data_IF_395188584125
#
_entry.id   IF_395188584125
#
_cell.length_a   1.000
_cell.length_b   1.000
_cell.length_c   1.000
_cell.angle_alpha   90.00
_cell.angle_beta   90.00
_cell.angle_gamma   90.00
#
_symmetry.space_group_name_H-M   'P 1'
#
loop_
_entity.id
_entity.type
_entity.pdbx_description
1 polymer ?
#
# COMPACT_ATOMS: atom_id res chain seq x y z
N UNK A 1 -70.71 40.58 -38.13
CA UNK A 1 -70.40 41.70 -37.45
C UNK A 1 -68.71 42.20 -37.79
N UNK A 2 -68.19 43.18 -38.59
CA UNK A 2 -66.95 42.75 -38.66
C UNK A 2 -66.33 43.97 -37.84
N UNK A 3 -65.41 44.02 -37.30
CA UNK A 3 -64.56 44.96 -36.90
C UNK A 3 -63.05 44.79 -37.12
N UNK A 4 -62.03 45.38 -38.15
CA UNK A 4 -60.61 45.94 -38.92
C UNK A 4 -60.38 46.77 -37.77
N UNK A 5 -59.01 46.50 -37.53
CA UNK A 5 -57.91 47.57 -36.60
C UNK A 5 -56.70 47.32 -36.98
N UNK A 6 -55.93 47.22 -38.50
CA UNK A 6 -54.58 47.94 -38.46
C UNK A 6 -53.47 47.50 -37.78
N UNK A 7 -52.86 47.61 -38.17
CA UNK A 7 -50.86 46.91 -37.98
C UNK A 7 -50.23 48.88 -38.07
N UNK A 8 -50.02 48.71 -36.04
CA UNK A 8 -49.31 49.98 -35.89
C UNK A 8 -47.41 49.42 -36.11
N UNK A 9 -47.06 49.63 -37.80
CA UNK A 9 -45.95 50.01 -37.92
C UNK A 9 -44.76 50.80 -36.92
N UNK A 10 -43.76 50.34 -36.16
CA UNK A 10 -42.92 50.92 -34.71
C UNK A 10 -41.66 51.13 -35.94
N UNK A 11 -41.35 52.19 -36.28
CA UNK A 11 -40.21 52.99 -36.70
C UNK A 11 -38.57 52.35 -36.05
N UNK A 12 -37.62 51.76 -36.82
CA UNK A 12 -36.83 51.15 -36.15
C UNK A 12 -35.74 52.44 -35.25
N UNK A 13 -34.88 51.52 -34.58
CA UNK A 13 -33.39 51.67 -34.42
C UNK A 13 -32.50 51.34 -34.31
N UNK A 14 -31.80 51.08 -35.52
CA UNK A 14 -30.47 50.33 -35.97
C UNK A 14 -29.69 50.94 -35.08
N UNK A 15 -29.64 50.30 -33.62
CA UNK A 15 -28.32 50.58 -32.49
C UNK A 15 -26.72 49.93 -33.41
N UNK A 16 -26.17 50.84 -34.11
CA UNK A 16 -25.26 50.79 -34.52
C UNK A 16 -23.41 49.94 -33.47
N UNK A 17 -24.31 49.00 -33.06
CA UNK A 17 -23.26 48.12 -32.56
C UNK A 17 -22.01 47.81 -32.33
N UNK A 18 -21.39 48.41 -33.32
CA UNK A 18 -20.15 48.46 -33.86
C UNK A 18 -18.85 48.89 -32.71
N UNK A 19 -18.61 48.58 -31.85
CA UNK A 19 -17.47 48.23 -30.99
C UNK A 19 -17.45 47.20 -29.77
N UNK A 20 -18.01 46.11 -30.03
CA UNK A 20 -18.14 44.74 -28.81
C UNK A 20 -17.25 44.09 -29.04
N UNK A 21 -16.68 43.55 -30.24
CA UNK A 21 -15.88 42.72 -30.67
C UNK A 21 -14.66 42.25 -30.49
N UNK A 22 -13.79 43.02 -30.08
CA UNK A 22 -12.14 43.13 -30.13
C UNK A 22 -12.14 43.06 -28.30
N UNK A 23 -13.02 43.48 -27.62
CA UNK A 23 -12.50 43.21 -26.04
C UNK A 23 -13.06 41.72 -25.64
N UNK A 24 -13.76 40.89 -26.00
CA UNK A 24 -14.19 39.48 -25.78
C UNK A 24 -12.94 38.56 -26.48
N UNK A 25 -12.44 38.84 -27.43
CA UNK A 25 -11.55 37.78 -27.92
C UNK A 25 -9.97 38.07 -26.53
N UNK A 26 -9.39 38.95 -26.48
CA UNK A 26 -8.67 39.51 -25.71
C UNK A 26 -8.61 38.35 -24.61
N UNK A 27 -9.81 38.50 -23.69
CA UNK A 27 -10.26 38.01 -22.57
C UNK A 27 -9.51 36.47 -22.62
N UNK A 28 -10.51 36.12 -23.92
CA UNK A 28 -10.45 34.49 -24.35
C UNK A 28 -9.02 33.97 -24.17
N UNK A 29 -8.16 34.41 -24.57
CA UNK A 29 -6.88 34.23 -25.09
C UNK A 29 -5.79 34.47 -23.68
N UNK A 30 -6.33 35.21 -22.63
CA UNK A 30 -5.84 35.65 -21.85
C UNK A 30 -5.99 34.24 -20.70
N UNK A 31 -7.01 34.07 -20.31
CA UNK A 31 -7.54 32.78 -19.86
C UNK A 31 -7.39 31.76 -19.98
N UNK A 32 -6.55 30.91 -21.26
CA UNK A 32 -6.26 30.61 -22.13
C UNK A 32 -4.59 29.93 -21.45
N UNK A 33 -4.31 30.97 -21.47
CA UNK A 33 -2.33 31.35 -21.29
C UNK A 33 -2.06 30.43 -19.88
N UNK A 34 -2.97 30.50 -18.94
CA UNK A 34 -3.34 30.56 -17.85
C UNK A 34 -3.82 28.98 -17.08
N UNK A 35 -3.74 28.13 -18.20
CA UNK A 35 -3.80 26.58 -18.05
C UNK A 35 -2.29 25.77 -18.72
N UNK A 36 -0.88 26.73 -18.49
CA UNK A 36 -0.32 25.51 -18.50
C UNK A 36 0.15 25.54 -16.84
N UNK A 37 -0.29 24.68 -16.44
CA UNK A 37 -0.77 23.47 -15.48
C UNK A 37 0.10 22.61 -15.58
N UNK A 38 1.60 22.27 -15.40
CA UNK A 38 2.23 20.62 -15.55
C UNK A 38 1.61 19.72 -15.71
N UNK A 39 0.64 19.63 -16.62
CA UNK A 39 0.29 18.29 -16.85
C UNK A 39 1.64 17.28 -16.90
N UNK A 40 1.72 16.59 -15.86
CA UNK A 40 2.38 15.60 -16.30
C UNK A 40 2.20 14.75 -17.16
N UNK A 41 2.48 14.52 -18.02
CA UNK A 41 1.64 13.46 -19.58
C UNK A 41 1.13 12.31 -19.10
N UNK A 42 -0.06 12.13 -19.02
CA UNK A 42 -0.89 10.77 -18.67
C UNK A 42 -0.26 9.44 -18.56
N UNK A 43 0.93 9.28 -19.34
CA UNK A 43 1.49 8.17 -19.70
C UNK A 43 2.71 7.89 -18.61
N UNK A 44 2.92 9.22 -17.76
CA UNK A 44 4.26 9.53 -17.07
C UNK A 44 3.72 8.67 -15.86
N UNK A 45 2.32 9.47 -15.17
CA UNK A 45 1.70 9.06 -13.89
C UNK A 45 0.89 7.85 -13.99
N UNK A 46 0.85 7.04 -15.08
CA UNK A 46 0.69 5.67 -14.70
C UNK A 46 2.18 4.91 -15.03
N UNK A 47 2.96 5.14 -15.57
CA UNK A 47 4.67 4.35 -15.50
C UNK A 47 4.55 4.62 -13.91
N UNK A 48 4.81 5.56 -13.03
CA UNK A 48 4.92 5.99 -11.93
C UNK A 48 4.05 5.15 -10.96
N UNK A 49 2.56 4.77 -10.72
CA UNK A 49 1.99 3.70 -10.22
C UNK A 49 2.14 2.18 -10.41
N UNK A 50 2.49 2.02 -11.86
CA UNK A 50 2.67 0.70 -11.70
C UNK A 50 4.19 0.70 -11.18
N UNK A 51 4.98 1.45 -11.50
CA UNK A 51 6.46 1.34 -10.51
C UNK A 51 6.36 1.27 -8.73
N UNK A 52 5.08 2.20 -8.19
CA UNK A 52 5.06 2.32 -7.01
C UNK A 52 4.29 0.80 -6.46
N UNK A 53 3.13 0.01 -7.55
CA UNK A 53 2.50 -1.09 -7.03
C UNK A 53 3.50 -2.46 -7.15
N UNK A 54 4.57 -2.47 -8.16
CA UNK A 54 5.53 -3.59 -8.39
C UNK A 54 6.39 -3.33 -6.85
N UNK A 55 7.02 -2.32 -6.59
CA UNK A 55 7.97 -1.89 -5.18
C UNK A 55 7.35 -2.37 -4.12
N UNK A 56 5.70 -2.26 -3.96
CA UNK A 56 4.83 -2.60 -2.83
C UNK A 56 5.00 -4.05 -2.38
N UNK A 57 4.79 -4.98 -3.59
CA UNK A 57 4.50 -5.60 -3.75
C UNK A 57 5.74 -6.72 -3.55
N UNK A 58 7.02 -6.27 -4.41
CA UNK A 58 8.26 -6.45 -3.68
C UNK A 58 8.62 -6.41 -2.60
N UNK A 59 8.50 -5.23 -1.57
CA UNK A 59 8.77 -5.22 -0.65
C UNK A 59 7.98 -6.42 0.09
N UNK A 60 6.67 -6.40 -0.34
CA UNK A 60 5.62 -7.70 0.73
C UNK A 60 6.30 -9.17 0.87
N UNK A 61 6.60 -9.48 -0.36
CA UNK A 61 7.57 -10.20 -0.41
C UNK A 61 8.34 -10.53 0.39
N UNK A 62 9.65 -9.84 0.20
CA UNK A 62 10.60 -9.51 1.08
C UNK A 62 9.88 -9.51 2.49
N UNK A 63 8.91 -9.20 3.12
CA UNK A 63 8.71 -9.03 4.63
C UNK A 63 8.15 -10.52 5.01
N UNK A 64 7.37 -11.02 3.96
CA UNK A 64 7.03 -12.56 3.63
C UNK A 64 7.96 -13.41 4.15
N UNK A 65 9.12 -13.29 3.44
CA UNK A 65 10.36 -14.12 3.40
C UNK A 65 11.24 -14.28 4.10
N UNK A 66 11.42 -12.68 5.41
CA UNK A 66 11.85 -12.69 6.18
C UNK A 66 11.18 -13.16 7.60
N UNK A 67 9.81 -13.13 7.49
CA UNK A 67 8.68 -14.05 8.59
C UNK A 67 8.96 -15.79 8.57
N UNK A 68 9.58 -16.33 7.19
CA UNK A 68 9.80 -17.22 6.55
C UNK A 68 10.51 -17.94 7.33
N UNK A 69 11.65 -16.54 7.55
CA UNK A 69 12.88 -17.08 8.04
C UNK A 69 13.17 -16.68 8.99
N UNK A 70 12.61 -16.03 10.01
CA UNK A 70 12.80 -15.50 11.50
C UNK A 70 12.03 -17.11 12.09
N UNK A 71 10.53 -17.75 11.14
CA UNK A 71 10.05 -18.77 12.13
C UNK A 71 10.79 -20.17 11.94
N UNK A 72 11.69 -20.09 10.79
CA UNK A 72 12.34 -21.45 10.38
C UNK A 72 13.41 -21.17 11.80
N UNK A 73 14.16 -20.44 11.65
CA UNK A 73 15.49 -20.46 12.81
C UNK A 73 14.94 -20.69 14.12
N UNK A 74 13.50 -19.52 14.43
CA UNK A 74 12.95 -20.42 15.87
C UNK A 74 12.78 -21.63 16.03
N UNK A 75 12.57 -22.27 15.14
CA UNK A 75 11.90 -23.76 14.97
C UNK A 75 13.17 -24.49 15.01
N UNK A 76 14.28 -23.68 14.84
CA UNK A 76 15.90 -24.90 14.57
C UNK A 76 16.41 -24.76 15.53
N UNK A 77 16.84 -26.21 16.17
CA UNK A 77 17.17 -26.68 17.46
C UNK A 77 18.23 -28.22 16.97
N UNK A 78 19.17 -27.59 18.05
CA UNK A 78 20.00 -29.02 18.48
C UNK A 78 19.18 -29.48 19.42
N UNK A 79 18.35 -31.15 19.80
CA UNK A 79 18.03 -31.51 20.92
C UNK A 79 19.21 -32.77 21.13
N UNK A 80 19.54 -32.77 20.42
CA UNK A 80 20.54 -34.43 20.37
C UNK A 80 21.96 -34.05 20.96
N UNK A 81 22.50 -32.87 21.14
CA UNK A 81 24.15 -32.24 21.02
C UNK A 81 24.00 -32.47 22.68
N UNK A 82 24.83 -32.38 23.05
CA UNK A 82 25.38 -32.80 24.71
C UNK A 82 24.69 -30.84 25.30
N UNK A 83 24.47 -30.66 26.62
CA UNK A 83 23.68 -29.53 27.02
C UNK A 83 24.74 -28.10 26.65
N UNK A 84 26.00 -28.40 27.20
CA UNK A 84 26.85 -26.95 26.33
C UNK A 84 26.82 -26.77 24.70
N UNK A 85 26.92 -27.75 24.01
CA UNK A 85 26.95 -27.73 22.78
C UNK A 85 25.40 -27.32 22.00
N UNK A 86 24.27 -27.33 22.75
CA UNK A 86 23.23 -26.95 22.50
C UNK A 86 23.05 -25.13 23.02
N UNK A 87 23.45 -24.90 24.06
CA UNK A 87 23.51 -23.56 24.82
C UNK A 87 24.22 -22.79 23.45
N UNK A 88 25.40 -23.16 22.83
CA UNK A 88 26.44 -22.76 22.16
C UNK A 88 25.79 -22.36 20.60
N UNK A 89 24.83 -23.52 20.20
CA UNK A 89 23.98 -23.74 19.13
C UNK A 89 22.76 -22.98 19.10
N UNK A 90 21.87 -23.18 20.17
CA UNK A 90 21.04 -21.86 20.36
C UNK A 90 20.92 -20.74 20.41
N UNK A 91 21.71 -19.90 21.00
CA UNK A 91 22.36 -18.82 21.47
C UNK A 91 23.15 -18.13 20.34
N UNK A 92 23.58 -18.35 19.60
CA UNK A 92 23.44 -18.34 17.52
C UNK A 92 22.14 -18.03 17.01
N UNK A 93 21.65 -18.55 17.07
CA UNK A 93 20.75 -18.99 16.29
C UNK A 93 19.71 -17.80 17.15
N UNK A 94 19.33 -17.78 17.79
CA UNK A 94 18.34 -16.87 18.90
C UNK A 94 18.76 -15.26 18.07
N UNK A 95 20.77 -15.25 18.72
CA UNK A 95 21.00 -13.84 17.70
C UNK A 95 20.36 -13.25 16.37
N UNK A 96 20.94 -14.11 15.11
CA UNK A 96 20.83 -13.95 14.12
C UNK A 96 19.36 -13.81 14.08
N UNK A 97 18.17 -14.76 14.72
CA UNK A 97 16.78 -14.69 14.44
C UNK A 97 16.43 -13.14 15.10
N UNK A 98 17.17 -12.71 15.83
CA UNK A 98 16.51 -11.39 16.75
C UNK A 98 17.23 -10.23 15.28
N UNK A 99 18.30 -10.34 15.19
CA UNK A 99 18.75 -9.36 14.01
C UNK A 99 18.03 -9.31 12.69
N UNK A 100 17.71 -10.28 12.08
CA UNK A 100 16.97 -10.58 11.50
C UNK A 100 15.54 -10.12 11.62
N UNK A 101 15.09 -10.17 12.80
CA UNK A 101 13.84 -9.99 13.09
C UNK A 101 14.18 -8.27 13.02
N UNK A 102 14.41 -7.67 13.47
CA UNK A 102 14.93 -6.09 13.97
C UNK A 102 15.19 -5.54 12.54
N UNK A 103 16.37 -5.72 11.65
CA UNK A 103 17.08 -5.35 10.53
C UNK A 103 16.55 -5.44 9.48
N UNK A 104 15.49 -6.94 9.11
CA UNK A 104 15.06 -6.83 7.82
C UNK A 104 13.61 -7.19 8.27
N UNK A 105 12.76 -7.62 9.43
CA UNK A 105 11.56 -7.79 8.81
C UNK A 105 10.81 -6.44 9.22
N UNK A 106 11.38 -5.90 10.29
CA UNK A 106 10.66 -4.75 11.05
C UNK A 106 10.49 -3.17 9.68
N UNK A 107 11.57 -3.00 9.26
CA UNK A 107 11.53 -2.04 8.80
C UNK A 107 11.04 -2.18 7.43
N UNK A 108 10.87 -3.29 6.76
CA UNK A 108 10.42 -4.35 5.50
C UNK A 108 8.67 -3.73 5.77
N UNK A 109 8.54 -4.62 6.84
CA UNK A 109 6.83 -4.58 7.32
C UNK A 109 6.30 -3.28 7.14
N UNK A 110 7.00 -2.42 8.26
CA UNK A 110 7.12 -1.11 8.30
C UNK A 110 6.30 -0.09 6.85
N UNK A 111 7.67 -0.47 5.62
CA UNK A 111 7.59 -0.10 4.20
C UNK A 111 6.06 -0.02 3.71
N UNK A 112 6.17 -1.69 3.56
CA UNK A 112 5.31 -2.25 3.10
C UNK A 112 3.63 -1.70 3.85
N UNK A 113 3.17 -1.63 5.12
CA UNK A 113 2.36 -0.85 5.53
C UNK A 113 2.09 0.26 4.72
N UNK A 114 3.09 1.33 5.23
CA UNK A 114 2.94 2.35 4.71
C UNK A 114 2.93 2.56 3.12
N UNK A 115 3.47 2.14 2.20
CA UNK A 115 2.99 1.74 0.99
C UNK A 115 1.74 1.33 0.29
N UNK A 116 1.09 0.29 1.21
CA UNK A 116 0.10 -0.31 1.01
C UNK A 116 -1.29 0.75 1.63
N UNK A 117 -1.07 1.12 2.66
CA UNK A 117 -1.81 2.69 3.04
C UNK A 117 -1.77 3.43 1.87
N UNK A 118 -0.96 4.21 2.24
CA UNK A 118 -0.50 5.43 0.91
C UNK A 118 -1.16 5.04 -0.18
N UNK A 119 -1.10 3.72 -0.74
CA UNK A 119 -1.81 3.72 -2.17
C UNK A 119 -3.66 3.23 -1.85
N UNK A 120 -4.01 3.36 -0.88
CA UNK A 120 -5.48 3.08 -0.48
C UNK A 120 -6.02 4.56 -0.20
N UNK A 121 -5.56 5.29 0.64
CA UNK A 121 -5.87 6.52 0.57
C UNK A 121 -5.94 6.65 -0.94
N UNK A 122 -4.81 7.21 -1.62
CA UNK A 122 -4.96 8.04 -2.94
C UNK A 122 -5.83 7.03 -4.18
N UNK A 123 -6.13 5.88 -4.00
CA UNK A 123 -6.73 5.39 -5.15
C UNK A 123 -7.96 5.47 -4.66
N UNK A 124 -8.50 6.24 -3.29
CA UNK A 124 -9.54 6.26 -2.79
C UNK A 124 -10.49 4.90 -2.29
N UNK A 125 -9.62 3.68 -2.02
CA UNK A 125 -10.65 2.48 -1.70
C UNK A 125 -10.88 1.92 -0.32
N UNK A 126 -11.20 2.74 0.24
CA UNK A 126 -11.76 3.11 1.76
C UNK A 126 -13.45 2.12 1.58
N UNK A 127 -13.91 2.20 0.54
CA UNK A 127 -15.38 1.68 0.42
C UNK A 127 -15.14 0.17 0.32
N UNK A 128 -14.03 -0.47 -0.25
CA UNK A 128 -14.26 -1.55 -1.28
C UNK A 128 -14.00 -2.62 -0.35
N UNK A 129 -14.75 -3.51 0.37
CA UNK A 129 -14.74 -4.76 1.26
C UNK A 129 -12.95 -5.89 1.05
N UNK A 130 -13.17 -5.93 -0.25
CA UNK A 130 -11.59 -6.60 -0.05
C UNK A 130 -10.40 -5.59 0.05
N UNK A 131 -10.74 -4.19 0.59
CA UNK A 131 -9.39 -3.34 1.43
C UNK A 131 -9.31 -4.29 2.59
N UNK A 132 -10.39 -4.02 3.53
CA UNK A 132 -10.66 -4.39 4.88
C UNK A 132 -10.03 -6.07 4.86
N UNK A 133 -10.36 -6.84 4.34
CA UNK A 133 -9.90 -8.09 4.51
C UNK A 133 -8.50 -8.35 3.80
N UNK A 134 -7.72 -7.62 3.19
CA UNK A 134 -6.40 -7.55 2.54
C UNK A 134 -5.42 -6.33 4.00
N UNK A 135 -6.21 -5.86 4.66
CA UNK A 135 -5.87 -4.80 5.80
C UNK A 135 -6.00 -6.46 7.12
N UNK A 136 -7.00 -6.67 7.29
CA UNK A 136 -6.66 -7.98 8.17
C UNK A 136 -5.45 -8.55 8.17
N UNK A 137 -5.73 -8.99 7.17
CA UNK A 137 -4.46 -10.52 6.99
C UNK A 137 -3.33 -9.83 7.36
N UNK A 138 -2.77 -8.50 6.90
CA UNK A 138 -1.64 -7.89 6.65
C UNK A 138 -1.23 -7.59 8.33
N UNK A 139 -2.72 -7.06 9.06
CA UNK A 139 -2.65 -6.65 10.81
C UNK A 139 -2.40 -8.19 11.28
N UNK A 140 -2.82 -9.11 11.02
CA UNK A 140 -2.48 -10.78 11.64
C UNK A 140 -1.08 -11.06 11.79
N UNK A 141 -0.83 -10.54 10.30
CA UNK A 141 0.90 -10.64 9.91
C UNK A 141 1.72 -9.55 10.70
N UNK A 142 1.26 -8.73 10.56
CA UNK A 142 2.28 -7.90 12.27
C UNK A 142 2.10 -8.25 13.44
N UNK A 143 1.04 -8.80 13.62
CA UNK A 143 1.20 -9.45 14.88
C UNK A 143 1.83 -10.51 15.29
N UNK A 144 1.83 -11.54 14.13
CA UNK A 144 3.19 -12.51 13.90
C UNK A 144 4.14 -11.92 14.06
N UNK A 145 4.70 -10.79 13.32
CA UNK A 145 5.85 -10.61 13.17
C UNK A 145 6.40 -10.17 14.66
N UNK A 146 5.48 -9.14 15.30
CA UNK A 146 5.97 -9.21 17.03
C UNK A 146 6.08 -10.30 17.65
N UNK A 147 5.50 -11.03 17.56
CA UNK A 147 5.27 -12.13 17.83
C UNK A 147 6.68 -13.24 18.17
N UNK A 148 7.30 -13.31 16.89
CA UNK A 148 8.98 -13.90 16.45
C UNK A 148 9.61 -13.38 17.05
N UNK A 149 10.07 -11.76 16.78
CA UNK A 149 10.28 -10.58 17.57
C UNK A 149 10.73 -10.95 19.07
N UNK A 150 9.48 -10.83 19.62
CA UNK A 150 9.46 -10.89 20.82
C UNK A 150 9.88 -12.44 21.57
N UNK A 151 9.32 -13.34 21.23
CA UNK A 151 10.23 -14.68 20.90
C UNK A 151 11.50 -14.93 20.80
N UNK A 152 12.05 -13.68 20.09
CA UNK A 152 13.32 -14.07 19.40
C UNK A 152 14.25 -13.35 20.75
N UNK A 153 14.01 -12.41 20.92
CA UNK A 153 14.33 -11.39 21.83
C UNK A 153 14.29 -12.38 24.03
N UNK A 154 13.59 -13.28 23.86
CA UNK A 154 13.20 -14.20 25.10
C UNK A 154 13.83 -15.35 25.04
N UNK A 155 13.96 -15.65 23.64
CA UNK A 155 15.31 -16.84 23.54
C UNK A 155 16.38 -16.46 23.75
N UNK A 156 16.75 -15.08 23.24
CA UNK A 156 18.45 -14.60 23.35
C UNK A 156 18.97 -14.39 25.30
N UNK A 157 17.32 -14.26 25.64
CA UNK A 157 17.87 -14.29 27.25
C UNK A 157 17.79 -15.44 27.97
N UNK A 158 17.12 -16.37 27.47
CA UNK A 158 17.24 -17.83 27.99
C UNK A 158 17.45 -18.56 26.90
N UNK A 159 18.75 -19.35 26.40
CA UNK A 159 18.81 -20.39 25.14
C UNK A 159 18.54 -21.62 25.47
N UNK A 160 18.08 -22.10 26.93
CA UNK A 160 17.47 -23.41 27.33
C UNK A 160 16.04 -23.17 27.45
N UNK A 161 15.24 -22.39 27.66
CA UNK A 161 13.70 -22.01 27.40
C UNK A 161 13.22 -22.32 26.28
N UNK A 162 12.04 -23.98 26.34
CA UNK A 162 11.52 -23.52 24.93
C UNK A 162 11.13 -23.04 24.42
N UNK A 163 10.87 -23.15 23.29
CA UNK A 163 10.37 -21.78 22.45
C UNK A 163 8.88 -22.64 22.48
N UNK A 164 7.30 -21.59 22.63
CA UNK A 164 6.38 -22.04 22.69
C UNK A 164 5.62 -22.67 21.36
N UNK A 165 4.88 -23.95 21.61
CA UNK A 165 4.50 -25.26 20.57
C UNK A 165 3.97 -24.02 19.53
N UNK A 166 3.37 -22.93 20.05
CA UNK A 166 2.32 -22.23 18.73
C UNK A 166 3.19 -21.37 17.95
N UNK A 167 4.59 -21.51 18.30
CA UNK A 167 5.46 -20.61 16.84
C UNK A 167 5.24 -21.90 15.75
N UNK A 168 5.40 -23.74 16.00
CA UNK A 168 4.99 -24.02 15.11
C UNK A 168 4.08 -23.79 13.64
N UNK A 169 3.44 -23.62 14.45
CA UNK A 169 1.74 -22.40 13.46
C UNK A 169 2.01 -21.39 12.62
N UNK A 170 3.74 -20.70 13.45
CA UNK A 170 3.90 -19.29 12.33
C UNK A 170 4.14 -19.45 11.01
N UNK A 171 4.80 -20.72 10.89
CA UNK A 171 5.34 -20.87 9.20
C UNK A 171 4.13 -21.12 7.98
N UNK A 172 3.27 -22.25 8.94
CA UNK A 172 2.48 -22.47 7.74
C UNK A 172 1.40 -21.12 7.89
N UNK A 173 1.22 -20.28 8.68
CA UNK A 173 0.32 -19.00 8.63
C UNK A 173 0.74 -18.04 8.23
N UNK A 174 2.00 -18.01 8.11
CA UNK A 174 2.64 -16.39 7.07
C UNK A 174 2.22 -17.48 5.85
N UNK A 175 2.71 -18.84 5.65
CA UNK A 175 2.42 -19.32 4.23
C UNK A 175 0.67 -19.13 3.63
N UNK A 176 -0.18 -19.05 4.81
CA UNK A 176 -1.61 -19.31 3.80
C UNK A 176 -1.96 -17.66 4.06
N UNK A 177 -1.43 -16.69 5.02
CA UNK A 177 -2.10 -15.33 4.99
C UNK A 177 -1.25 -14.58 3.72
N UNK A 178 0.12 -14.94 3.33
CA UNK A 178 0.83 -14.48 2.51
C UNK A 178 0.89 -15.04 0.82
N UNK A 179 -0.23 -16.01 0.98
CA UNK A 179 -0.96 -16.43 -0.44
C UNK A 179 -2.29 -15.50 -0.26
N UNK A 180 -2.96 -15.76 0.08
CA UNK A 180 -4.01 -14.96 0.16
C UNK A 180 -3.85 -13.54 0.26
N UNK A 181 -3.13 -12.47 0.44
CA UNK A 181 -2.35 -11.18 0.13
C UNK A 181 -1.98 -11.04 -1.33
N UNK A 182 -1.14 -12.10 -1.65
CA UNK A 182 -1.06 -11.92 -2.97
C UNK A 182 -1.46 -12.51 -3.86
N UNK A 183 -2.80 -13.35 -3.59
CA UNK A 183 -4.43 -13.82 -4.52
C UNK A 183 -5.09 -12.50 -4.85
N UNK A 184 -5.46 -11.98 -3.43
CA UNK A 184 -5.82 -10.92 -3.16
C UNK A 184 -5.31 -9.31 -3.91
N UNK A 185 -3.78 -9.36 -4.39
CA UNK A 185 -3.09 -8.20 -4.70
C UNK A 185 -3.04 -8.62 -6.54
N UNK A 186 -3.64 -9.76 -7.12
CA UNK A 186 -4.04 -10.49 -8.47
C UNK A 186 -5.27 -10.13 -8.97
N UNK A 187 -6.32 -10.93 -7.67
CA UNK A 187 -7.47 -11.17 -8.08
C UNK A 187 -8.48 -9.65 -8.26
N UNK A 188 -7.83 -8.29 -7.81
CA UNK A 188 -8.13 -7.20 -7.94
C UNK A 188 -8.91 -6.92 -9.79
N UNK A 189 -10.96 -6.90 -9.12
CA UNK A 189 -11.21 -6.78 -10.59
C UNK A 189 -10.96 -5.05 -11.02
N UNK A 190 -9.99 -4.77 -11.99
CA UNK A 190 -10.15 -3.46 -12.81
C UNK A 190 -10.64 -2.69 -13.22
#
# INVERSE_FOLDING_TARGET
>A
MIHNNGPHRLHGVKIQGGHFHAYSLAIGTFLQAKRKGTILPRKMRAMFYMLFKSLHIFVAIAWLLGLLVCGVLLRTRDMSAPAEQQYIFNSRIALIARNICLWWVMPVMTLALIAGIYMTVVAGWWHMHWVFIKLSCAALLVVLAIFQARTARLWQQNPMVLPPSWLGLGIPLTLVLGIALLYLAFSKPI
#
